data_IF_921209942176
#
_entry.id   IF_921209942176
#
_cell.length_a   1.000
_cell.length_b   1.000
_cell.length_c   1.000
_cell.angle_alpha   90.00
_cell.angle_beta   90.00
_cell.angle_gamma   90.00
#
_symmetry.space_group_name_H-M   'P 1'
#
loop_
_entity.id
_entity.type
_entity.pdbx_description
1 polymer ?
#
# COMPACT_ATOMS: atom_id res chain seq x y z
N UNK A 1 30.86 -27.59 60.88
CA UNK A 1 29.61 -27.47 61.02
C UNK A 1 29.41 -26.17 60.39
N UNK A 2 30.09 -25.00 60.58
CA UNK A 2 30.08 -23.23 60.33
C UNK A 2 30.51 -23.45 58.99
N UNK A 3 31.66 -23.97 58.90
CA UNK A 3 32.50 -23.40 57.26
C UNK A 3 31.10 -24.17 55.93
N UNK A 4 30.39 -24.93 56.23
CA UNK A 4 29.76 -25.62 55.44
C UNK A 4 28.80 -24.86 54.94
N UNK A 5 28.30 -24.11 55.96
CA UNK A 5 26.95 -22.92 55.92
C UNK A 5 27.18 -21.73 55.24
N UNK A 6 28.25 -21.36 55.14
CA UNK A 6 29.31 -20.33 55.18
C UNK A 6 29.41 -20.48 53.47
N UNK A 7 29.93 -21.79 52.96
CA UNK A 7 30.27 -22.33 51.28
C UNK A 7 28.60 -22.33 50.80
N UNK A 8 27.81 -22.75 51.67
CA UNK A 8 26.59 -23.03 50.82
C UNK A 8 25.79 -21.15 50.33
N UNK A 9 26.17 -20.29 51.31
CA UNK A 9 25.30 -19.18 51.48
C UNK A 9 25.96 -18.57 49.84
N UNK A 10 27.84 -18.94 49.85
CA UNK A 10 28.59 -17.80 48.84
C UNK A 10 28.26 -18.58 47.60
N UNK A 11 27.80 -20.16 47.34
CA UNK A 11 27.52 -20.34 46.58
C UNK A 11 25.96 -19.99 45.70
N UNK A 12 25.24 -20.05 46.96
CA UNK A 12 23.67 -19.59 46.36
C UNK A 12 23.49 -17.89 46.27
N UNK A 13 24.75 -17.50 46.48
CA UNK A 13 24.70 -15.74 46.28
C UNK A 13 25.51 -15.79 44.70
N UNK A 14 26.43 -16.65 44.54
CA UNK A 14 27.00 -16.02 43.55
C UNK A 14 26.08 -17.02 41.96
N UNK A 15 25.19 -18.05 42.83
CA UNK A 15 24.36 -18.13 41.85
C UNK A 15 23.19 -17.15 41.26
N UNK A 16 22.55 -16.75 41.87
CA UNK A 16 21.90 -15.71 41.81
C UNK A 16 22.64 -14.07 41.24
N UNK A 17 23.73 -14.04 41.55
CA UNK A 17 24.52 -12.64 40.64
C UNK A 17 24.13 -13.25 39.16
N UNK A 18 24.86 -14.73 38.95
CA UNK A 18 25.03 -15.32 37.73
C UNK A 18 23.77 -15.42 36.50
N UNK A 19 22.48 -15.17 37.39
CA UNK A 19 21.02 -15.06 36.81
C UNK A 19 20.82 -13.52 36.07
N UNK A 20 21.13 -12.65 36.38
CA UNK A 20 20.72 -11.43 36.29
C UNK A 20 21.91 -11.00 34.73
N UNK A 21 22.61 -11.79 33.73
CA UNK A 21 23.59 -11.47 32.73
C UNK A 21 22.74 -12.27 31.78
N UNK A 22 21.50 -12.99 31.98
CA UNK A 22 20.98 -13.65 30.90
C UNK A 22 20.19 -12.60 29.92
N UNK A 23 20.78 -12.03 28.72
CA UNK A 23 19.62 -11.56 27.60
C UNK A 23 18.34 -12.19 27.63
N UNK A 24 16.90 -11.87 27.84
CA UNK A 24 15.81 -12.11 27.67
C UNK A 24 15.07 -12.23 26.45
N UNK A 25 15.78 -12.33 25.52
CA UNK A 25 15.26 -12.39 24.20
C UNK A 25 15.04 -13.62 23.44
N UNK A 26 13.69 -13.66 23.05
CA UNK A 26 13.57 -14.71 22.68
C UNK A 26 13.49 -15.58 20.92
N UNK A 27 14.21 -16.32 21.17
CA UNK A 27 14.56 -16.84 20.26
C UNK A 27 13.71 -18.29 19.47
N UNK A 28 12.94 -18.19 18.64
CA UNK A 28 12.16 -19.29 17.92
C UNK A 28 13.08 -19.88 16.75
N UNK A 29 13.45 -20.93 17.20
CA UNK A 29 14.08 -21.95 16.34
C UNK A 29 15.78 -21.61 15.66
N UNK A 30 16.09 -20.80 16.78
CA UNK A 30 17.62 -19.67 16.75
C UNK A 30 18.01 -20.39 18.07
N UNK A 31 19.26 -20.64 18.49
CA UNK A 31 19.89 -20.37 20.04
C UNK A 31 20.36 -19.27 20.42
N UNK A 32 20.92 -18.49 19.04
CA UNK A 32 21.36 -17.30 19.11
C UNK A 32 20.93 -16.47 18.77
N UNK A 33 19.86 -15.54 19.53
CA UNK A 33 19.05 -14.72 18.68
C UNK A 33 19.75 -13.38 18.55
N UNK A 34 19.48 -12.33 17.93
CA UNK A 34 20.35 -11.34 17.17
C UNK A 34 20.30 -10.13 18.52
N UNK A 35 21.39 -9.76 19.19
CA UNK A 35 21.69 -9.01 20.11
C UNK A 35 20.52 -7.66 19.91
N UNK A 36 19.52 -7.45 18.46
CA UNK A 36 19.16 -5.99 18.51
C UNK A 36 17.81 -6.67 18.71
N UNK A 37 16.99 -7.89 18.74
CA UNK A 37 16.07 -8.18 18.91
C UNK A 37 15.23 -8.81 19.67
N UNK A 38 14.18 -8.18 20.10
CA UNK A 38 13.48 -8.92 21.01
C UNK A 38 12.61 -10.42 20.97
N UNK A 39 12.48 -10.33 19.51
CA UNK A 39 11.88 -11.64 18.92
C UNK A 39 12.70 -11.83 18.02
N UNK A 40 13.29 -12.87 17.51
CA UNK A 40 13.93 -13.55 16.52
C UNK A 40 13.49 -14.83 16.07
N UNK A 41 13.55 -15.16 14.62
CA UNK A 41 12.61 -16.17 13.99
C UNK A 41 13.99 -17.08 13.53
N UNK A 42 14.37 -17.74 13.63
CA UNK A 42 16.01 -18.33 12.76
C UNK A 42 15.34 -19.61 12.33
N UNK A 43 14.45 -20.52 12.13
CA UNK A 43 14.21 -21.30 11.16
C UNK A 43 14.48 -21.02 9.79
N UNK A 44 15.13 -22.14 8.92
CA UNK A 44 15.49 -21.62 7.42
C UNK A 44 14.44 -22.22 6.11
N UNK A 45 13.03 -22.29 6.78
CA UNK A 45 11.98 -22.97 6.12
C UNK A 45 10.85 -22.48 7.00
N UNK A 46 10.75 -21.58 7.87
CA UNK A 46 9.46 -21.85 7.97
C UNK A 46 9.24 -20.11 7.82
N UNK A 47 8.09 -18.98 8.72
CA UNK A 47 8.09 -18.04 8.27
C UNK A 47 6.96 -17.43 9.57
N UNK A 48 6.91 -16.02 9.76
CA UNK A 48 5.95 -15.48 10.70
C UNK A 48 4.82 -15.74 10.00
N UNK A 49 3.99 -16.67 10.72
CA UNK A 49 2.25 -16.72 10.09
C UNK A 49 1.57 -15.83 10.89
N UNK A 50 1.52 -14.53 10.11
CA UNK A 50 0.30 -13.52 10.60
C UNK A 50 -1.36 -13.93 10.67
N UNK A 51 -1.86 -12.91 11.76
CA UNK A 51 -3.44 -13.14 11.82
C UNK A 51 -3.67 -13.05 10.28
N UNK A 52 -4.84 -13.88 9.92
CA UNK A 52 -5.48 -13.25 8.63
C UNK A 52 -7.40 -12.87 9.43
N UNK A 53 -7.02 -11.58 8.72
CA UNK A 53 -8.41 -10.76 8.92
C UNK A 53 -9.30 -10.97 7.57
N UNK A 54 -10.61 -10.54 7.34
CA UNK A 54 -11.74 -10.63 5.92
C UNK A 54 -11.21 -8.83 6.02
N UNK A 55 -10.70 -8.14 6.43
CA UNK A 55 -10.41 -6.72 6.10
C UNK A 55 -9.68 -6.11 7.43
N UNK A 56 -9.38 -4.20 7.43
CA UNK A 56 -9.36 -3.85 8.23
C UNK A 56 -10.04 -3.50 9.44
N UNK A 57 -11.19 -3.36 8.71
CA UNK A 57 -12.44 -2.76 9.52
C UNK A 57 -12.69 -3.80 10.85
N UNK A 58 -12.42 -4.91 11.33
CA UNK A 58 -12.93 -5.69 12.35
C UNK A 58 -11.65 -5.81 13.27
N UNK A 59 -10.99 -5.04 13.68
CA UNK A 59 -9.94 -4.53 14.37
C UNK A 59 -10.47 -2.98 15.10
N UNK A 60 -11.29 -3.45 16.35
CA UNK A 60 -12.16 -2.29 16.74
C UNK A 60 -11.01 -0.58 16.99
N UNK A 61 -9.77 -1.16 17.82
CA UNK A 61 -8.73 -0.71 18.64
C UNK A 61 -6.96 -0.76 18.18
N UNK A 62 -6.77 -1.06 16.75
CA UNK A 62 -5.80 -0.23 15.78
C UNK A 62 -4.82 0.41 16.73
N UNK A 63 -3.56 -0.46 16.94
CA UNK A 63 -2.38 0.51 17.71
C UNK A 63 -1.51 0.38 16.70
N UNK A 64 -0.47 1.36 16.65
CA UNK A 64 0.45 2.08 15.75
C UNK A 64 1.43 0.76 16.09
N UNK A 65 2.39 0.32 15.01
CA UNK A 65 3.37 -1.23 14.94
C UNK A 65 2.29 -2.46 14.44
N UNK A 66 0.78 -2.47 14.46
CA UNK A 66 0.36 -4.01 14.08
C UNK A 66 0.69 -4.26 12.85
N UNK A 67 0.72 -5.43 12.43
CA UNK A 67 0.78 -6.51 11.43
C UNK A 67 -0.32 -7.08 11.09
N UNK A 68 -0.59 -7.68 10.10
CA UNK A 68 -1.95 -7.95 9.73
C UNK A 68 -2.02 -8.78 8.04
N UNK A 69 -2.33 -9.58 7.51
CA UNK A 69 -2.56 -10.34 6.60
C UNK A 69 -4.49 -9.95 6.03
N UNK A 70 -4.42 -9.81 5.27
CA UNK A 70 -5.71 -9.00 4.58
C UNK A 70 -6.42 -9.94 3.96
N UNK A 71 -7.23 -10.46 4.32
CA UNK A 71 -7.56 -11.99 3.14
C UNK A 71 -8.27 -10.94 1.77
N UNK A 72 -9.03 -9.68 2.01
CA UNK A 72 -9.66 -9.05 0.72
C UNK A 72 -8.43 -8.57 -0.32
N UNK A 73 -7.76 -8.45 -0.13
CA UNK A 73 -6.68 -7.77 -0.68
C UNK A 73 -5.52 -9.30 -0.80
N UNK A 74 -5.41 -9.99 -0.18
CA UNK A 74 -4.46 -10.88 -0.55
C UNK A 74 -3.04 -10.49 0.20
N UNK A 75 -3.06 -9.71 1.50
CA UNK A 75 -1.59 -9.06 1.66
C UNK A 75 -1.29 -8.29 2.63
N UNK A 76 -0.19 -8.24 2.73
CA UNK A 76 0.50 -8.02 4.62
C UNK A 76 0.07 -6.12 4.59
N UNK A 77 -0.30 -5.74 5.48
CA UNK A 77 -1.17 -4.41 6.28
C UNK A 77 -0.21 -4.25 6.86
N UNK A 78 0.34 -2.51 7.39
CA UNK A 78 0.49 -2.55 8.65
C UNK A 78 0.19 -0.96 9.29
N UNK A 79 -0.47 -0.87 10.65
CA UNK A 79 -0.92 0.51 10.85
C UNK A 79 0.15 1.09 11.72
N UNK A 80 0.06 2.53 10.95
CA UNK A 80 1.29 3.14 11.01
C UNK A 80 0.73 4.65 10.59
N UNK A 81 1.81 5.95 10.84
CA UNK A 81 1.77 6.85 10.16
C UNK A 81 1.16 7.80 11.69
N UNK A 82 0.74 9.05 11.39
CA UNK A 82 0.48 9.86 12.03
C UNK A 82 0.05 11.10 11.50
N UNK A 83 -1.46 11.04 11.86
CA UNK A 83 -2.16 10.18 12.46
C UNK A 83 -2.40 9.09 11.97
N UNK A 84 -2.52 7.58 13.25
CA UNK A 84 -2.69 6.44 12.64
C UNK A 84 -3.45 6.06 11.89
N UNK A 85 -2.83 5.11 10.77
CA UNK A 85 -4.08 4.03 9.49
C UNK A 85 -3.30 2.97 9.29
N UNK A 86 -3.81 2.45 8.32
CA UNK A 86 -3.96 1.30 7.99
C UNK A 86 -3.14 1.67 6.98
N UNK A 87 -1.95 0.79 6.17
CA UNK A 87 -1.13 0.83 5.30
C UNK A 87 -1.79 0.56 4.36
N UNK A 88 -1.41 0.73 2.95
CA UNK A 88 -2.19 0.09 1.92
C UNK A 88 -1.38 -1.59 1.80
N UNK A 89 -1.11 -2.25 0.93
CA UNK A 89 -0.59 -3.56 1.04
C UNK A 89 1.10 -3.45 1.09
N UNK A 90 1.95 -3.82 1.61
CA UNK A 90 3.48 -3.75 1.87
C UNK A 90 4.41 -4.01 0.91
N UNK A 91 3.78 -4.75 0.02
CA UNK A 91 4.38 -5.36 -1.47
C UNK A 91 3.65 -4.33 -2.64
N UNK A 92 3.58 -3.69 -2.17
CA UNK A 92 3.15 -2.29 -3.14
C UNK A 92 4.39 -1.98 -3.85
N UNK A 93 5.48 -2.55 -4.43
CA UNK A 93 5.84 -1.27 -4.94
C UNK A 93 5.35 -0.07 -6.16
N UNK A 94 5.67 1.11 -5.61
CA UNK A 94 4.72 2.01 -6.62
C UNK A 94 5.16 1.64 -7.58
N UNK A 95 3.58 1.82 -8.37
CA UNK A 95 3.53 1.73 -9.93
C UNK A 95 4.40 3.36 -10.28
N UNK A 96 4.95 2.74 -11.48
CA UNK A 96 6.06 3.61 -12.10
C UNK A 96 5.67 3.08 -13.74
N UNK A 97 5.86 3.66 -14.69
CA UNK A 97 5.89 3.63 -16.06
C UNK A 97 6.88 4.86 -16.44
N UNK A 98 7.62 4.48 -17.61
CA UNK A 98 8.71 5.51 -18.11
C UNK A 98 7.95 6.13 -18.44
N UNK A 99 6.29 6.45 -19.27
CA UNK A 99 5.81 7.25 -20.28
C UNK A 99 4.60 6.78 -20.41
N UNK A 100 3.34 7.85 -20.32
CA UNK A 100 2.19 7.83 -21.50
C UNK A 100 2.33 7.95 -22.85
N UNK A 101 1.08 7.39 -23.32
CA UNK A 101 1.30 7.71 -24.81
C UNK A 101 -0.02 8.74 -25.14
N UNK A 102 0.03 9.89 -24.38
CA UNK A 102 -0.83 10.52 -24.61
C UNK A 102 -1.48 11.36 -25.62
N UNK A 103 -1.04 11.35 -26.76
CA UNK A 103 -1.60 11.57 -27.58
C UNK A 103 -2.37 10.65 -28.29
N UNK A 104 -2.33 9.51 -28.00
CA UNK A 104 -2.90 8.20 -28.72
C UNK A 104 -4.45 8.06 -27.18
N UNK A 105 -3.97 8.34 -26.52
CA UNK A 105 -5.40 8.42 -25.31
C UNK A 105 -6.60 8.79 -25.80
N UNK A 106 -7.44 8.44 -25.83
CA UNK A 106 -9.56 8.00 -26.35
C UNK A 106 -10.02 8.63 -25.32
N UNK A 107 -11.22 9.27 -25.49
CA UNK A 107 -12.46 8.94 -24.93
C UNK A 107 -13.73 8.37 -25.08
N UNK A 108 -14.19 7.76 -24.47
CA UNK A 108 -15.61 6.92 -25.27
C UNK A 108 -16.54 7.14 -24.21
N UNK A 109 -17.61 8.02 -24.83
CA UNK A 109 -17.61 8.40 -26.13
C UNK A 109 -17.07 9.26 -26.82
N UNK A 110 -16.51 9.56 -27.94
CA UNK A 110 -15.07 11.01 -27.94
C UNK A 110 -15.98 12.30 -28.01
N UNK A 111 -16.95 12.39 -27.83
CA UNK A 111 -18.01 13.80 -27.46
C UNK A 111 -18.40 13.71 -26.56
N UNK A 112 -19.13 15.02 -26.03
CA UNK A 112 -20.45 15.10 -24.78
C UNK A 112 -20.69 16.13 -25.49
N UNK A 113 -22.29 16.56 -24.95
CA UNK A 113 -22.74 17.92 -25.16
C UNK A 113 -23.46 18.36 -23.77
N UNK A 114 -23.73 19.83 -23.74
CA UNK A 114 -23.61 20.76 -23.04
C UNK A 114 -24.93 20.38 -22.53
N UNK A 115 -25.42 20.83 -21.06
CA UNK A 115 -26.18 20.12 -20.22
C UNK A 115 -26.86 18.59 -20.35
N UNK A 116 -26.52 17.69 -21.16
CA UNK A 116 -26.82 16.11 -21.49
C UNK A 116 -25.73 15.73 -20.67
N UNK A 117 -26.47 14.22 -19.91
CA UNK A 117 -25.64 13.77 -19.06
C UNK A 117 -24.61 12.53 -20.00
N UNK A 118 -23.35 12.74 -19.60
CA UNK A 118 -22.10 12.26 -20.19
C UNK A 118 -22.03 11.05 -19.34
N UNK A 119 -21.69 9.38 -19.88
CA UNK A 119 -21.24 8.32 -19.07
C UNK A 119 -20.68 7.38 -20.35
N UNK A 120 -18.95 7.49 -19.83
CA UNK A 120 -18.07 7.14 -20.56
C UNK A 120 -16.48 6.82 -20.02
N UNK A 121 -15.45 6.64 -20.71
CA UNK A 121 -14.18 6.32 -20.29
C UNK A 121 -13.42 7.56 -21.28
N UNK A 122 -12.10 7.59 -20.11
CA UNK A 122 -10.66 8.11 -20.62
C UNK A 122 -9.67 7.41 -20.57
N UNK A 123 -8.91 6.52 -21.56
CA UNK A 123 -8.28 5.87 -21.87
C UNK A 123 -6.84 6.42 -22.65
N UNK A 124 -5.79 5.67 -21.17
CA UNK A 124 -4.40 6.59 -21.65
C UNK A 124 -3.17 5.36 -21.83
N UNK A 125 -2.99 5.09 -22.83
CA UNK A 125 -1.86 4.24 -22.69
C UNK A 125 -0.57 4.30 -22.19
N UNK A 126 0.33 3.38 -21.80
CA UNK A 126 1.56 3.28 -21.12
C UNK A 126 2.34 2.76 -21.62
N UNK A 127 4.04 2.89 -21.34
CA UNK A 127 5.03 1.81 -21.96
C UNK A 127 5.90 1.69 -20.51
N UNK A 128 6.77 0.20 -20.53
CA UNK A 128 6.89 -0.03 -19.41
C UNK A 128 6.39 0.41 -17.73
N UNK A 129 5.23 -0.10 -17.99
CA UNK A 129 5.18 -0.63 -16.15
C UNK A 129 5.93 -1.39 -15.61
N UNK A 130 5.93 -0.80 -14.23
CA UNK A 130 6.73 -2.18 -13.65
C UNK A 130 5.94 -3.35 -12.74
N UNK A 131 4.56 -3.47 -12.87
CA UNK A 131 3.65 -4.29 -12.24
C UNK A 131 3.38 -3.69 -10.91
N UNK A 132 3.74 -2.37 -10.52
CA UNK A 132 3.44 -2.12 -9.17
C UNK A 132 2.41 -0.91 -9.67
N UNK A 133 1.74 -0.46 -8.10
CA UNK A 133 0.39 -0.26 -7.56
C UNK A 133 -0.02 1.20 -7.74
N UNK A 134 -1.26 2.32 -8.42
CA UNK A 134 -1.35 3.14 -8.50
C UNK A 134 -2.16 3.30 -7.63
N UNK A 135 -2.83 4.27 -6.88
CA UNK A 135 -3.48 4.72 -6.15
C UNK A 135 -4.65 5.15 -6.52
N UNK A 136 -5.96 5.05 -6.34
CA UNK A 136 -7.69 5.57 -6.39
C UNK A 136 -7.12 7.17 -6.80
N UNK A 137 -8.24 7.89 -8.00
CA UNK A 137 -7.56 9.27 -7.87
C UNK A 137 -9.36 9.56 -8.10
N UNK A 138 -9.97 10.72 -7.85
CA UNK A 138 -10.96 11.09 -8.47
C UNK A 138 -10.98 12.88 -8.38
N UNK A 139 -11.36 13.49 -9.72
CA UNK A 139 -11.29 14.87 -10.05
C UNK A 139 -12.61 15.45 -10.63
N UNK A 140 -12.89 16.56 -10.68
CA UNK A 140 -14.09 17.20 -11.72
C UNK A 140 -13.49 18.01 -12.37
N UNK A 141 -13.72 18.41 -13.64
CA UNK A 141 -13.33 19.38 -14.27
C UNK A 141 -15.09 19.36 -15.59
N UNK A 142 -15.48 20.77 -15.89
CA UNK A 142 -16.61 21.28 -16.63
C UNK A 142 -17.75 20.06 -16.27
N UNK A 143 -17.88 20.00 -14.99
CA UNK A 143 -18.94 19.37 -14.50
C UNK A 143 -19.06 17.63 -14.63
N UNK A 144 -18.18 16.85 -15.33
CA UNK A 144 -17.51 15.86 -15.29
C UNK A 144 -17.15 15.19 -14.31
N UNK A 145 -16.94 14.14 -13.46
CA UNK A 145 -16.37 13.15 -12.56
C UNK A 145 -15.77 12.52 -13.16
N UNK A 146 -14.19 12.73 -13.10
CA UNK A 146 -12.98 11.46 -13.50
C UNK A 146 -12.76 10.34 -12.21
N UNK A 147 -12.84 9.43 -12.30
CA UNK A 147 -12.66 8.33 -11.44
C UNK A 147 -11.85 7.36 -11.97
N UNK A 148 -10.54 7.05 -11.51
CA UNK A 148 -9.77 6.41 -11.20
C UNK A 148 -10.08 4.96 -10.15
N UNK A 149 -10.15 3.82 -10.34
CA UNK A 149 -9.93 2.84 -9.16
C UNK A 149 -8.86 2.58 -9.09
N UNK A 150 -8.46 2.47 -7.83
CA UNK A 150 -7.09 1.72 -7.64
C UNK A 150 -6.34 0.24 -8.05
N UNK A 151 -5.14 -0.02 -8.58
CA UNK A 151 -4.87 -1.02 -9.37
C UNK A 151 -3.64 -0.86 -9.65
N UNK A 152 -2.80 -1.68 -10.34
CA UNK A 152 -1.43 -1.96 -10.66
C UNK A 152 -1.46 -1.96 -12.44
N UNK A 153 0.03 -1.18 -12.30
CA UNK A 153 0.60 -1.58 -14.14
C UNK A 153 0.90 -2.54 -14.44
N UNK A 154 0.24 -3.12 -15.57
CA UNK A 154 0.63 -3.98 -16.02
C UNK A 154 2.23 -4.12 -16.31
N UNK A 155 2.97 -5.27 -16.35
CA UNK A 155 4.44 -5.90 -16.86
C UNK A 155 4.63 -4.75 -18.37
N UNK A 156 5.43 -3.73 -18.58
CA UNK A 156 5.30 -3.58 -19.94
C UNK A 156 4.16 -2.44 -20.35
N UNK A 157 3.69 -2.75 -21.64
CA UNK A 157 2.54 -1.98 -21.88
C UNK A 157 1.07 -2.02 -21.57
N UNK A 158 0.32 -0.79 -21.49
CA UNK A 158 -0.82 -0.80 -20.87
C UNK A 158 -1.67 0.04 -20.77
N UNK A 159 -2.49 0.29 -20.25
CA UNK A 159 -3.96 1.34 -19.94
C UNK A 159 -4.48 1.66 -18.73
N UNK A 160 -4.25 3.31 -18.55
CA UNK A 160 -5.02 3.61 -17.55
C UNK A 160 -6.22 4.26 -18.25
N UNK A 161 -7.15 3.87 -17.28
CA UNK A 161 -8.57 4.09 -17.52
C UNK A 161 -9.53 4.81 -16.49
N UNK A 162 -9.93 6.02 -16.54
CA UNK A 162 -10.45 6.70 -15.89
C UNK A 162 -12.13 6.36 -16.67
N UNK A 163 -13.32 6.18 -15.01
CA UNK A 163 -14.60 6.25 -15.42
C UNK A 163 -15.11 7.57 -15.53
N UNK A 164 -15.75 8.45 -16.63
CA UNK A 164 -16.04 9.16 -16.43
C UNK A 164 -18.20 10.00 -16.37
N UNK A 165 -18.08 10.28 -15.49
CA UNK A 165 -19.84 10.57 -15.49
C UNK A 165 -20.52 12.00 -14.90
N UNK A 166 -21.34 12.80 -15.70
CA UNK A 166 -21.54 14.28 -15.33
C UNK A 166 -22.34 14.59 -15.91
N UNK A 167 -22.39 16.05 -16.20
CA UNK A 167 -23.45 17.02 -16.70
C UNK A 167 -22.54 18.01 -16.97
N UNK A 168 -21.82 18.35 -18.66
CA UNK A 168 -21.05 19.32 -18.82
C UNK A 168 -21.84 20.60 -18.46
N UNK A 169 -20.97 21.49 -18.15
CA UNK A 169 -21.80 22.97 -17.77
C UNK A 169 -21.87 23.32 -18.69
N UNK A 170 -20.43 23.57 -19.54
CA UNK A 170 -19.62 24.46 -20.54
C UNK A 170 -19.99 23.65 -22.08
N UNK A 171 -20.09 24.18 -23.10
CA UNK A 171 -19.95 23.86 -24.52
C UNK A 171 -18.09 24.29 -24.51
N UNK A 172 -17.78 23.82 -25.82
CA UNK A 172 -15.84 23.57 -26.00
C UNK A 172 -15.00 22.62 -25.54
N UNK A 173 -13.99 23.15 -25.52
CA UNK A 173 -13.14 21.68 -25.26
C UNK A 173 -12.81 21.78 -23.69
N UNK A 174 -12.90 20.57 -23.11
CA UNK A 174 -12.60 20.14 -21.83
C UNK A 174 -11.28 19.68 -21.79
N UNK A 175 -10.39 20.50 -21.17
CA UNK A 175 -8.58 19.88 -20.92
C UNK A 175 -8.65 19.39 -19.68
N UNK A 176 -7.71 17.86 -19.40
CA UNK A 176 -7.36 17.42 -18.03
C UNK A 176 -6.03 17.17 -18.14
N UNK A 177 -5.08 17.44 -17.25
CA UNK A 177 -3.51 16.35 -16.96
C UNK A 177 -4.19 15.68 -15.99
N UNK A 178 -3.44 14.47 -16.43
CA UNK A 178 -3.17 12.80 -15.47
C UNK A 178 -1.70 13.16 -14.83
N UNK A 179 -1.55 12.74 -14.07
CA UNK A 179 -0.32 12.94 -12.97
C UNK A 179 -0.55 10.74 -12.22
N UNK A 180 0.25 10.11 -13.12
CA UNK A 180 0.14 8.78 -12.26
C UNK A 180 1.45 8.23 -12.83
N UNK A 181 2.12 7.29 -11.81
CA UNK A 181 3.11 6.53 -12.02
C UNK A 181 3.97 6.96 -12.12
N UNK A 182 4.65 8.28 -11.27
CA UNK A 182 5.95 9.02 -11.76
C UNK A 182 5.72 10.31 -12.91
N UNK A 183 4.68 9.72 -13.88
CA UNK A 183 4.44 10.30 -14.85
C UNK A 183 3.41 11.73 -15.29
N UNK A 184 3.27 12.36 -15.81
CA UNK A 184 2.53 13.51 -16.56
C UNK A 184 1.98 13.05 -17.72
N UNK A 185 0.58 13.59 -17.96
CA UNK A 185 -0.13 13.17 -19.04
C UNK A 185 -0.81 14.46 -19.46
N UNK A 186 -0.08 15.03 -20.25
CA UNK A 186 -1.03 16.49 -20.55
C UNK A 186 -1.88 16.77 -22.08
N UNK A 187 -2.65 17.37 -22.44
CA UNK A 187 -2.94 17.83 -23.49
C UNK A 187 -4.84 16.65 -23.71
N UNK A 188 -4.79 16.19 -22.86
CA UNK A 188 -6.06 15.65 -22.72
C UNK A 188 -7.05 16.33 -23.24
N UNK A 189 -8.08 16.30 -23.92
CA UNK A 189 -9.16 17.02 -24.65
C UNK A 189 -10.52 16.35 -24.81
N UNK A 190 -11.71 16.65 -24.21
CA UNK A 190 -13.27 16.16 -24.45
C UNK A 190 -13.20 17.41 -25.14
N UNK A 191 -14.39 16.88 -26.47
CA UNK A 191 -15.10 17.88 -27.27
C UNK A 191 -16.82 17.74 -26.34
N UNK A 192 -17.05 19.29 -26.27
CA UNK A 192 -18.08 19.19 -25.53
C UNK A 192 -19.60 20.31 -26.70
N UNK A 193 -20.37 19.66 -27.39
CA UNK A 193 -21.07 20.18 -28.45
C UNK A 193 -22.12 20.74 -27.79
N UNK A 194 -22.53 22.26 -28.03
CA UNK A 194 -23.53 22.74 -27.21
C UNK A 194 -24.74 22.17 -27.20
#
# INVERSE_FOLDING_TARGET
MKSINILKRIITSIALMLGILSYCQIGIGTATPHPSSDLDLGANNKALYLNRISNTTVIDDPQPGMLVFDVSEQCIKAYQDDPPKWSGCLDSASGIVSGFTCSSASFSPATANQGVAYTGTLTIPYTDGNGGTYSAQSFTQNGLTFALTAGNFSIGTGNLVYNINGIPTASGTTSVNIMAGGQSCNGLTLTVNP
#
